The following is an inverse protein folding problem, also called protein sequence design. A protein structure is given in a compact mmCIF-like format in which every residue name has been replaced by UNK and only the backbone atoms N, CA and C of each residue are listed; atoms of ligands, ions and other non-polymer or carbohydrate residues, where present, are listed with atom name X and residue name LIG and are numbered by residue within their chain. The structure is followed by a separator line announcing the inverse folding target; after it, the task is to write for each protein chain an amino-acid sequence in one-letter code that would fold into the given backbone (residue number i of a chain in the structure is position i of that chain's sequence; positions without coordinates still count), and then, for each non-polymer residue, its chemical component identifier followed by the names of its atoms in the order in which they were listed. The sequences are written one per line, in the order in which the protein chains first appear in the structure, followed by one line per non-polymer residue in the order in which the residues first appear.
data_IF_510641086263
#
_entry.id   IF_510641086263
#
_cell.length_a   1.000
_cell.length_b   1.000
_cell.length_c   1.000
_cell.angle_alpha   90.00
_cell.angle_beta   90.00
_cell.angle_gamma   90.00
#
_symmetry.space_group_name_H-M   'P 1'
#
loop_
_entity.id
_entity.type
_entity.pdbx_description
1 polymer ?
#
# COMPACT_ATOMS: atom_id res chain seq x y z
N UNK A 1 -33.36 14.62 8.90
CA UNK A 1 -31.92 14.44 9.07
C UNK A 1 -32.12 14.71 10.80
N UNK A 2 -31.23 13.44 10.96
CA UNK A 2 -31.10 13.77 12.68
C UNK A 2 -30.15 14.35 13.12
N UNK A 3 -29.44 14.73 14.23
CA UNK A 3 -28.28 15.04 14.59
C UNK A 3 -27.30 14.23 14.58
N UNK A 4 -26.11 14.87 14.05
CA UNK A 4 -24.58 13.28 13.80
C UNK A 4 -24.20 12.46 14.70
N UNK A 5 -24.43 13.10 15.91
CA UNK A 5 -23.75 12.17 16.94
C UNK A 5 -25.29 11.07 17.34
N UNK A 6 -26.35 11.02 16.56
CA UNK A 6 -27.47 9.89 17.26
C UNK A 6 -26.97 8.76 15.94
N UNK A 7 -26.61 9.42 14.65
CA UNK A 7 -26.33 8.88 13.55
C UNK A 7 -25.27 8.00 12.95
N UNK A 8 -24.24 8.82 14.38
CA UNK A 8 -23.09 7.64 14.79
C UNK A 8 -22.98 6.69 15.18
N UNK A 9 -23.91 6.79 16.05
CA UNK A 9 -24.37 5.66 17.48
C UNK A 9 -25.01 4.71 16.77
N UNK A 10 -25.85 4.98 15.97
CA UNK A 10 -26.34 3.94 15.03
C UNK A 10 -25.79 3.02 14.23
N UNK A 11 -24.93 3.62 13.11
CA UNK A 11 -23.91 3.32 12.06
C UNK A 11 -23.29 2.39 13.24
N UNK A 12 -22.42 2.87 14.50
CA UNK A 12 -21.52 2.19 15.07
C UNK A 12 -22.15 0.81 15.23
N UNK A 13 -23.52 0.68 15.78
CA UNK A 13 -23.87 -0.64 16.31
C UNK A 13 -24.00 -1.71 14.92
N UNK A 14 -24.81 -0.65 13.20
CA UNK A 14 -24.90 -1.63 12.37
C UNK A 14 -23.12 -1.89 11.70
N UNK A 15 -22.32 -1.99 12.41
CA UNK A 15 -21.04 -2.19 11.44
C UNK A 15 -20.01 -3.03 12.71
N UNK A 16 -20.92 -3.22 13.95
CA UNK A 16 -20.25 -3.91 14.98
C UNK A 16 -19.82 -5.40 14.61
N UNK A 17 -20.90 -5.99 13.81
CA UNK A 17 -20.97 -7.72 12.99
C UNK A 17 -19.71 -7.76 12.31
N UNK A 18 -18.93 -6.10 11.53
CA UNK A 18 -17.86 -6.73 10.42
C UNK A 18 -17.07 -5.68 10.35
N UNK A 19 -16.95 -5.04 11.60
CA UNK A 19 -15.35 -4.22 12.17
C UNK A 19 -14.64 -4.09 13.14
N UNK A 20 -13.82 -4.44 13.24
CA UNK A 20 -12.93 -4.29 14.88
C UNK A 20 -13.11 -2.89 15.18
N UNK A 21 -13.47 -1.98 14.46
CA UNK A 21 -13.32 -0.61 15.09
C UNK A 21 -14.57 0.82 14.15
N UNK A 22 -15.86 -0.37 14.64
CA UNK A 22 -17.17 0.26 13.46
C UNK A 22 -17.40 1.48 14.25
N UNK A 23 -16.42 2.19 15.36
CA UNK A 23 -16.91 3.72 15.61
C UNK A 23 -16.47 4.75 14.74
N UNK A 24 -14.94 3.90 14.70
CA UNK A 24 -13.89 4.75 13.46
C UNK A 24 -14.36 4.82 12.48
N UNK A 25 -15.09 3.94 11.84
CA UNK A 25 -15.61 3.46 10.15
C UNK A 25 -16.85 4.21 10.39
N UNK A 26 -17.38 4.64 11.42
CA UNK A 26 -18.49 5.61 11.05
C UNK A 26 -18.23 7.12 11.24
N UNK A 27 -17.42 7.45 11.83
CA UNK A 27 -16.60 8.42 12.00
C UNK A 27 -16.21 8.98 10.74
N UNK A 28 -15.42 8.04 9.89
CA UNK A 28 -14.88 8.60 8.72
C UNK A 28 -15.41 8.75 7.84
N UNK A 29 -16.38 7.74 7.72
CA UNK A 29 -17.71 7.96 6.70
C UNK A 29 -18.57 9.06 6.83
N UNK A 30 -18.93 9.53 8.03
CA UNK A 30 -19.65 10.81 8.42
C UNK A 30 -18.84 12.19 8.18
N UNK A 31 -17.51 11.97 8.21
CA UNK A 31 -16.60 12.82 8.35
C UNK A 31 -16.48 13.10 6.39
N UNK A 32 -16.30 12.12 5.57
CA UNK A 32 -16.42 12.21 4.46
C UNK A 32 -17.43 12.73 3.63
N UNK A 33 -18.67 11.98 4.20
CA UNK A 33 -20.56 12.59 3.81
C UNK A 33 -20.49 14.62 4.05
N UNK A 34 -19.39 14.86 5.03
CA UNK A 34 -19.42 16.01 5.39
C UNK A 34 -18.62 17.32 4.89
N UNK A 35 -17.66 16.33 4.10
CA UNK A 35 -16.55 17.19 3.48
C UNK A 35 -15.49 18.02 4.25
N UNK A 36 -15.37 17.19 5.58
CA UNK A 36 -14.12 17.67 6.82
C UNK A 36 -13.90 16.44 7.54
N UNK A 37 -12.39 17.23 7.93
CA UNK A 37 -11.50 15.83 8.04
C UNK A 37 -12.06 15.41 9.51
N UNK A 38 -12.09 14.20 10.24
CA UNK A 38 -12.40 13.62 11.59
C UNK A 38 -11.99 14.42 12.77
N UNK A 39 -11.21 14.99 12.53
CA UNK A 39 -11.02 15.89 13.71
C UNK A 39 -11.68 17.41 14.07
N UNK A 40 -11.97 17.74 12.90
CA UNK A 40 -12.86 18.70 13.21
C UNK A 40 -14.26 18.23 12.80
N UNK A 41 -14.92 16.95 12.96
CA UNK A 41 -16.40 16.26 13.03
C UNK A 41 -16.36 16.22 14.56
N UNK A 42 -14.67 15.66 15.13
CA UNK A 42 -15.28 15.84 16.86
C UNK A 42 -15.81 16.62 17.30
N UNK A 43 -15.07 17.68 17.05
CA UNK A 43 -14.36 18.53 17.66
C UNK A 43 -16.61 19.63 17.70
N UNK A 44 -16.55 19.66 16.46
CA UNK A 44 -17.82 20.03 16.32
C UNK A 44 -19.54 19.29 16.24
N UNK A 45 -18.95 18.19 16.27
CA UNK A 45 -19.74 16.97 16.70
C UNK A 45 -21.78 17.37 17.12
N UNK A 46 -21.61 17.98 18.00
CA UNK A 46 -22.60 18.43 18.58
C UNK A 46 -23.67 19.26 18.19
N UNK A 47 -23.01 20.27 16.91
CA UNK A 47 -23.62 21.05 16.26
C UNK A 47 -23.97 20.58 14.91
N UNK A 48 -23.48 19.54 14.34
CA UNK A 48 -23.60 18.76 12.90
C UNK A 48 -24.86 17.75 12.89
N UNK A 49 -25.46 18.13 11.42
CA UNK A 49 -26.66 17.28 11.22
C UNK A 49 -25.52 16.11 9.98
N UNK A 50 -26.70 14.89 10.25
CA UNK A 50 -25.72 14.12 9.09
C UNK A 50 -25.94 14.09 8.08
N UNK A 51 -25.54 14.42 6.96
CA UNK A 51 -25.94 14.47 5.48
C UNK A 51 -26.06 13.40 4.95
N UNK A 52 -26.80 13.86 4.38
CA UNK A 52 -28.05 12.78 3.29
C UNK A 52 -27.42 11.55 2.99
N UNK A 53 -26.74 11.51 2.33
CA UNK A 53 -25.64 10.23 1.71
C UNK A 53 -25.23 9.29 3.02
N UNK A 54 -25.30 9.50 4.25
CA UNK A 54 -24.41 8.95 5.14
C UNK A 54 -24.99 7.55 5.53
N UNK A 55 -26.70 7.48 5.65
CA UNK A 55 -26.68 6.10 5.59
C UNK A 55 -26.31 5.17 4.64
N UNK A 56 -26.45 5.71 3.01
CA UNK A 56 -26.18 5.34 1.91
C UNK A 56 -24.68 4.82 1.96
N UNK A 57 -23.71 5.40 2.56
CA UNK A 57 -22.33 5.01 2.83
C UNK A 57 -22.34 4.14 3.93
N UNK A 58 -22.75 4.15 5.17
CA UNK A 58 -22.78 3.08 6.28
C UNK A 58 -23.42 1.65 5.47
N UNK A 59 -24.53 1.75 4.90
CA UNK A 59 -24.87 0.53 3.46
C UNK A 59 -23.82 -0.30 3.16
N UNK A 60 -22.87 0.68 2.13
CA UNK A 60 -21.56 0.11 1.52
C UNK A 60 -20.84 -0.67 2.03
N UNK A 61 -20.35 -0.27 3.68
CA UNK A 61 -19.67 -0.45 4.93
C UNK A 61 -20.16 -2.00 5.25
N UNK A 62 -21.36 -2.16 5.65
CA UNK A 62 -22.25 -3.08 5.75
C UNK A 62 -22.00 -4.43 4.87
N UNK A 63 -21.93 -4.25 3.71
CA UNK A 63 -21.49 -5.36 2.46
C UNK A 63 -20.29 -5.49 2.48
N UNK A 64 -19.15 -5.08 3.49
CA UNK A 64 -17.78 -5.49 3.76
C UNK A 64 -17.14 -4.35 2.93
N UNK A 65 -17.75 -3.58 2.08
CA UNK A 65 -16.61 -2.69 1.25
C UNK A 65 -15.69 -1.63 1.91
N UNK A 66 -14.45 -1.84 1.46
CA UNK A 66 -13.51 -1.35 2.49
C UNK A 66 -14.05 0.31 2.43
N UNK A 67 -13.60 0.97 4.00
CA UNK A 67 -13.51 2.26 4.18
C UNK A 67 -12.69 3.02 3.34
N UNK A 68 -11.41 2.38 2.79
CA UNK A 68 -10.82 3.22 1.72
C UNK A 68 -11.17 3.60 0.17
N UNK A 69 -11.82 2.41 -0.21
CA UNK A 69 -12.67 2.46 -1.25
C UNK A 69 -13.58 2.87 -1.28
N UNK A 70 -14.94 3.38 -0.29
CA UNK A 70 -15.92 4.07 -0.09
C UNK A 70 -15.13 5.52 -0.10
N UNK A 71 -14.34 6.04 0.91
CA UNK A 71 -14.04 7.33 1.00
C UNK A 71 -13.37 8.14 -0.20
N UNK A 72 -12.73 6.77 -0.79
CA UNK A 72 -11.57 6.98 -2.24
C UNK A 72 -9.89 7.47 -2.08
N UNK A 73 -9.97 7.17 -1.00
CA UNK A 73 -8.14 7.50 0.06
C UNK A 73 -8.02 6.85 0.89
N UNK A 74 -6.59 6.42 1.36
CA UNK A 74 -6.11 5.88 2.77
C UNK A 74 -4.65 6.95 2.43
N UNK A 75 -4.81 6.86 3.68
CA UNK A 75 -3.37 7.72 4.75
C UNK A 75 -2.35 6.49 4.50
N UNK A 76 -1.32 6.86 4.25
CA UNK A 76 0.01 6.11 4.39
C UNK A 76 1.31 6.81 4.52
N UNK A 77 1.81 6.89 5.72
CA UNK A 77 3.18 7.67 5.84
C UNK A 77 3.25 8.97 6.13
N UNK A 78 2.07 9.57 6.75
CA UNK A 78 1.34 11.04 6.57
C UNK A 78 1.18 11.25 5.47
N UNK A 79 1.14 10.57 4.39
CA UNK A 79 0.21 11.31 2.84
C UNK A 79 -0.92 10.83 2.50
N UNK A 80 -1.83 11.66 1.90
CA UNK A 80 -3.15 11.00 1.31
C UNK A 80 -2.71 10.36 0.10
N UNK A 81 -2.90 9.32 -0.31
CA UNK A 81 -2.96 8.64 -0.99
C UNK A 81 -4.60 8.20 -1.83
N UNK A 82 -4.93 8.75 -3.34
CA UNK A 82 -5.88 8.15 -3.84
C UNK A 82 -5.65 6.60 -3.91
N UNK A 83 -7.23 5.68 -3.75
CA UNK A 83 -7.33 4.63 -3.75
C UNK A 83 -8.53 4.28 -4.68
N UNK A 84 -8.74 3.03 -5.57
CA UNK A 84 -9.92 2.26 -6.10
C UNK A 84 -9.41 1.01 -5.82
N UNK A 85 -10.55 0.19 -6.33
CA UNK A 85 -10.61 -1.58 -6.55
C UNK A 85 -9.73 -1.78 -7.43
N UNK A 86 -8.92 -1.09 -7.88
CA UNK A 86 -7.44 -1.50 -8.92
C UNK A 86 -6.21 -1.53 -8.53
N UNK A 87 -5.87 -0.95 -6.94
CA UNK A 87 -5.13 -1.02 -6.32
C UNK A 87 -5.02 -2.01 -5.06
N UNK A 88 -3.98 -2.29 -4.60
CA UNK A 88 -3.85 -2.88 -2.96
C UNK A 88 -4.36 -1.42 -2.06
N UNK A 89 -4.79 -1.40 -1.50
CA UNK A 89 -4.74 -0.45 -0.36
C UNK A 89 -3.78 -0.66 0.69
N UNK A 90 -2.81 0.53 0.82
CA UNK A 90 -1.79 0.90 1.70
C UNK A 90 -1.95 0.46 3.04
N UNK A 91 -0.98 -0.61 3.28
CA UNK A 91 -1.32 -1.26 4.58
C UNK A 91 0.01 -0.73 5.26
N UNK A 92 -0.33 -0.02 7.16
CA UNK A 92 0.53 0.18 7.72
C UNK A 92 1.79 -0.62 7.95
N UNK A 93 1.82 -1.95 8.16
CA UNK A 93 2.91 -2.80 8.24
C UNK A 93 3.92 -2.66 6.79
N UNK A 94 3.62 -1.98 5.92
CA UNK A 94 4.64 -1.82 4.86
C UNK A 94 5.01 -0.47 5.20
N UNK A 95 4.50 0.54 6.16
CA UNK A 95 5.38 1.35 6.67
C UNK A 95 6.78 1.28 7.02
N UNK A 96 7.26 -0.58 7.44
CA UNK A 96 7.99 -0.11 7.97
C UNK A 96 9.54 -0.66 6.60
N UNK A 97 9.22 -0.94 5.61
CA UNK A 97 9.81 -0.51 4.32
C UNK A 97 10.50 0.71 4.60
N UNK A 98 9.92 1.76 4.89
CA UNK A 98 10.19 3.58 4.69
C UNK A 98 11.31 3.89 5.94
N UNK A 99 11.05 3.27 7.05
CA UNK A 99 11.35 3.02 8.16
C UNK A 99 12.95 2.67 8.25
N UNK A 100 12.85 1.27 7.34
CA UNK A 100 14.17 0.77 7.44
C UNK A 100 14.60 1.06 5.84
N UNK A 101 14.08 1.70 5.31
CA UNK A 101 14.97 2.66 4.00
C UNK A 101 15.85 3.57 4.65
N UNK A 102 14.94 4.62 5.40
CA UNK A 102 15.53 5.73 6.24
C UNK A 102 16.93 5.63 6.95
N UNK A 103 16.84 4.37 7.58
CA UNK A 103 17.71 4.15 8.66
C UNK A 103 18.87 3.27 8.13
N UNK A 104 18.71 2.91 6.95
CA UNK A 104 20.09 2.45 5.71
C UNK A 104 20.50 3.35 5.18
N UNK A 105 20.04 4.30 4.78
CA UNK A 105 20.72 5.39 4.15
C UNK A 105 20.46 6.64 5.29
N UNK A 106 20.52 6.69 6.06
CA UNK A 106 20.62 7.67 6.96
C UNK A 106 22.21 8.66 6.95
N UNK A 107 23.23 7.74 6.44
CA UNK A 107 24.63 8.40 6.44
C UNK A 107 24.82 8.56 4.87
N UNK A 108 23.99 8.25 4.34
CA UNK A 108 24.31 8.40 2.44
C UNK A 108 22.73 8.08 1.76
N UNK A 109 22.13 8.83 1.57
CA UNK A 109 21.24 8.80 1.03
C UNK A 109 20.77 8.54 -0.73
N UNK A 110 19.58 7.71 -1.01
CA UNK A 110 19.86 6.97 -1.94
C UNK A 110 19.84 7.45 -3.19
N UNK A 111 20.08 7.83 -4.37
CA UNK A 111 19.84 8.86 -5.61
C UNK A 111 18.86 7.98 -6.50
N UNK A 112 18.76 6.89 -6.33
CA UNK A 112 18.08 6.01 -7.65
C UNK A 112 17.65 5.06 -6.76
N UNK A 113 15.48 4.93 -6.97
CA UNK A 113 14.88 3.97 -5.94
C UNK A 113 14.12 3.23 -6.88
N UNK A 114 13.76 1.97 -7.12
CA UNK A 114 12.49 1.00 -7.76
C UNK A 114 11.56 0.83 -6.81
N UNK A 115 10.72 0.40 -7.26
CA UNK A 115 9.70 0.29 -6.50
C UNK A 115 8.73 -0.60 -7.45
N UNK A 116 8.47 -2.37 -7.04
CA UNK A 116 8.30 -3.00 -7.97
C UNK A 116 6.95 -3.90 -7.43
N UNK A 117 5.81 -3.71 -8.26
CA UNK A 117 4.61 -3.62 -7.95
C UNK A 117 4.10 -2.57 -7.38
N UNK A 118 4.16 -1.49 -7.86
CA UNK A 118 4.35 0.16 -7.55
C UNK A 118 2.34 -0.05 -7.23
N UNK A 119 1.71 -0.35 -7.09
CA UNK A 119 0.25 0.09 -6.95
C UNK A 119 -0.17 1.32 -7.09
N UNK A 120 -0.74 2.24 -5.92
CA UNK A 120 -1.15 3.33 -5.74
C UNK A 120 0.33 4.12 -6.02
N UNK A 121 1.25 3.43 -5.62
CA UNK A 121 2.71 4.75 -5.90
C UNK A 121 3.23 4.89 -4.30
N UNK A 122 2.22 3.98 -3.35
CA UNK A 122 2.42 4.36 -1.94
C UNK A 122 4.11 4.20 -0.98
N UNK A 123 4.73 3.44 -1.95
CA UNK A 123 6.22 2.59 -1.38
C UNK A 123 6.82 4.34 -1.87
N UNK A 124 6.90 3.95 -3.16
CA UNK A 124 7.78 4.58 -4.37
C UNK A 124 7.41 6.12 -3.87
N UNK A 125 6.62 6.87 -3.21
CA UNK A 125 5.94 7.89 -3.32
C UNK A 125 6.58 8.68 -1.46
N UNK A 126 6.63 7.91 -0.81
CA UNK A 126 6.88 8.06 0.55
C UNK A 126 8.50 7.90 0.55
N UNK A 127 9.05 7.16 -0.37
CA UNK A 127 10.26 6.97 -0.33
C UNK A 127 11.02 8.46 -0.71
N UNK A 128 10.52 8.87 -2.04
CA UNK A 128 10.48 9.70 -2.09
C UNK A 128 10.52 11.51 -1.68
N UNK A 129 9.23 11.59 -0.88
CA UNK A 129 9.01 12.16 0.57
C UNK A 129 10.17 12.68 1.14
N UNK A 130 11.08 11.48 1.67
CA UNK A 130 11.65 11.24 2.83
C UNK A 130 13.50 11.60 2.15
N UNK A 131 13.43 11.46 0.79
CA UNK A 131 14.70 11.11 0.16
C UNK A 131 14.31 12.53 -1.44
N UNK A 132 14.52 13.90 -0.55
CA UNK A 132 14.29 15.07 -1.58
C UNK A 132 14.89 14.85 -2.84
N UNK A 133 16.20 14.22 -3.03
CA UNK A 133 17.12 14.23 -4.04
C UNK A 133 17.51 12.89 -5.10
N UNK A 134 16.32 12.23 -4.25
CA UNK A 134 16.42 10.77 -5.00
C UNK A 134 15.21 10.91 -6.56
N UNK A 135 15.51 10.15 -7.31
CA UNK A 135 14.70 9.41 -8.37
C UNK A 135 14.15 8.38 -8.58
N UNK A 136 12.43 8.14 -8.66
CA UNK A 136 12.76 6.57 -8.50
C UNK A 136 11.54 6.43 -9.87
N UNK A 137 11.40 4.94 -9.79
CA UNK A 137 10.55 4.54 -10.62
C UNK A 137 9.71 3.46 -9.77
N UNK A 138 8.57 3.49 -10.14
CA UNK A 138 7.82 2.77 -10.35
C UNK A 138 7.38 1.42 -10.94
N UNK A 139 7.21 0.23 -11.10
CA UNK A 139 6.83 -0.84 -12.13
C UNK A 139 5.32 -1.32 -11.36
N UNK A 140 4.49 -1.88 -12.81
CA UNK A 140 3.05 -2.48 -12.21
C UNK A 140 3.09 -2.97 -13.37
N UNK A 141 2.37 -4.08 -13.44
CA UNK A 141 1.56 -4.35 -14.34
C UNK A 141 0.22 -4.57 -14.99
N UNK A 142 -0.47 -3.79 -14.35
CA UNK A 142 -1.47 -2.98 -14.36
C UNK A 142 -1.57 -1.66 -14.81
N UNK A 143 -2.27 -1.32 -15.93
CA UNK A 143 -2.27 0.23 -16.32
C UNK A 143 -3.15 1.10 -15.65
N UNK A 144 -3.69 0.49 -15.06
CA UNK A 144 -4.71 1.24 -14.18
C UNK A 144 -4.54 2.13 -12.93
N UNK A 145 -3.41 0.97 -12.13
CA UNK A 145 -2.70 1.16 -10.60
C UNK A 145 -2.02 1.83 -11.17
N UNK A 146 -1.16 1.94 -12.22
CA UNK A 146 -0.56 3.13 -12.40
C UNK A 146 -0.82 4.47 -12.75
N UNK A 147 -1.77 4.03 -13.23
CA UNK A 147 -2.84 5.39 -13.30
C UNK A 147 -2.89 6.09 -12.34
N UNK A 148 -3.53 5.76 -11.05
CA UNK A 148 -3.79 6.11 -9.52
C UNK A 148 -2.13 6.42 -8.80
N UNK A 149 -0.98 6.02 -9.32
CA UNK A 149 -0.03 6.19 -9.09
C UNK A 149 0.35 7.03 -9.40
N UNK A 150 0.28 7.48 -10.74
CA UNK A 150 0.34 9.08 -11.76
C UNK A 150 -0.18 10.23 -10.92
N UNK A 151 -1.58 9.79 -10.34
CA UNK A 151 -2.03 10.73 -9.97
C UNK A 151 -2.20 11.06 -8.60
N UNK A 152 -1.54 10.21 -7.57
CA UNK A 152 -1.11 10.39 -6.36
C UNK A 152 0.20 10.98 -6.55
N UNK A 153 1.12 11.03 -7.79
CA UNK A 153 2.48 11.64 -7.81
C UNK A 153 2.15 13.15 -8.09
N UNK A 154 1.49 13.21 -8.98
CA UNK A 154 0.82 14.67 -9.03
C UNK A 154 0.56 15.72 -7.82
N UNK A 155 -0.69 14.99 -7.22
CA UNK A 155 -1.38 15.17 -5.82
C UNK A 155 -0.18 15.66 -4.59
N UNK A 156 0.80 15.12 -4.89
CA UNK A 156 2.04 15.18 -3.89
C UNK A 156 3.30 15.96 -4.15
N UNK A 157 2.74 16.84 -5.89
CA UNK A 157 4.15 17.10 -6.01
C UNK A 157 5.33 16.41 -6.80
N UNK A 158 5.07 15.18 -6.83
CA UNK A 158 6.30 14.20 -7.00
C UNK A 158 6.87 13.97 -8.25
N UNK A 159 5.60 14.13 -9.44
CA UNK A 159 5.88 14.11 -10.80
C UNK A 159 6.92 14.25 -11.37
N UNK A 160 7.96 15.05 -11.21
CA UNK A 160 8.98 15.27 -11.27
C UNK A 160 10.48 14.25 -11.12
N UNK A 161 10.18 13.68 -10.18
CA UNK A 161 10.81 12.72 -9.23
C UNK A 161 10.21 11.59 -9.76
N UNK A 162 9.38 11.23 -9.91
CA UNK A 162 8.88 9.93 -9.62
C UNK A 162 7.95 9.51 -11.48
N UNK A 163 8.67 8.56 -11.64
CA UNK A 163 8.45 7.53 -13.23
C UNK A 163 7.62 6.55 -13.05
N UNK A 164 6.58 6.05 -13.40
CA UNK A 164 5.56 4.68 -13.93
C UNK A 164 5.82 4.27 -15.33
N UNK A 165 6.13 2.68 -14.67
CA UNK A 165 6.32 1.90 -16.16
C UNK A 165 5.01 0.83 -16.51
N UNK A 166 4.69 0.81 -16.89
CA UNK A 166 3.68 -0.58 -17.96
C UNK A 166 4.96 -2.02 -17.90
N UNK A 167 4.87 -2.63 -16.68
CA UNK A 167 5.64 -3.60 -17.01
C UNK A 167 5.73 -4.79 -15.95
N UNK A 168 5.83 -5.98 -16.31
CA UNK A 168 5.61 -7.49 -15.88
C UNK A 168 7.11 -8.11 -15.78
N UNK A 169 7.19 -8.15 -14.72
CA UNK A 169 7.90 -9.01 -13.95
C UNK A 169 7.86 -10.49 -14.44
N UNK A 170 6.94 -11.21 -14.56
CA UNK A 170 6.52 -12.32 -15.89
C UNK A 170 7.23 -12.51 -16.98
N UNK A 171 7.19 -11.32 -17.52
CA UNK A 171 7.86 -11.57 -19.02
C UNK A 171 9.11 -11.39 -19.34
N UNK A 172 9.88 -12.07 -19.89
CA UNK A 172 11.35 -12.39 -20.07
C UNK A 172 12.03 -10.84 -20.58
N UNK A 173 13.14 -10.82 -20.05
CA UNK A 173 14.02 -9.60 -20.03
C UNK A 173 13.13 -8.64 -19.33
N UNK A 174 12.33 -8.63 -18.54
CA UNK A 174 12.18 -7.14 -17.82
C UNK A 174 13.14 -6.06 -17.54
N UNK A 175 13.85 -6.90 -16.76
CA UNK A 175 14.88 -5.94 -16.12
C UNK A 175 15.63 -5.00 -17.21
N UNK A 176 15.57 -5.55 -18.29
CA UNK A 176 16.50 -4.62 -19.78
C UNK A 176 16.03 -3.12 -19.40
N UNK A 177 14.04 -2.96 -19.76
CA UNK A 177 13.39 -2.02 -19.57
C UNK A 177 13.32 -1.34 -18.29
N UNK A 178 13.17 -1.93 -17.29
CA UNK A 178 13.64 -1.35 -16.28
C UNK A 178 15.27 -0.10 -16.11
N UNK A 179 15.77 -0.86 -16.76
CA UNK A 179 17.54 -0.27 -15.94
C UNK A 179 17.90 -0.83 -14.58
N UNK A 180 19.00 -0.04 -14.38
CA UNK A 180 20.28 -0.87 -13.52
C UNK A 180 20.50 0.30 -12.53
N UNK A 181 21.44 0.06 -11.66
CA UNK A 181 22.11 0.42 -10.81
C UNK A 181 21.13 1.58 -10.04
N UNK A 182 20.02 0.95 -9.08
CA UNK A 182 18.91 1.27 -8.13
C UNK A 182 20.15 0.88 -6.82
N UNK A 183 19.83 2.39 -6.04
CA UNK A 183 20.73 2.28 -4.54
C UNK A 183 19.77 1.60 -3.95
N UNK A 184 18.16 1.75 -3.71
CA UNK A 184 17.38 1.07 -3.27
C UNK A 184 16.54 0.58 -4.07
N UNK A 185 15.77 -0.82 -3.68
CA UNK A 185 15.01 -1.46 -4.36
C UNK A 185 13.56 -1.69 -2.93
N UNK A 186 12.50 -1.44 -3.41
CA UNK A 186 11.21 -1.65 -2.49
C UNK A 186 10.17 -2.38 -3.49
N UNK A 187 9.83 -3.51 -2.99
CA UNK A 187 8.83 -4.46 -3.10
C UNK A 187 7.61 -4.91 -1.90
N UNK A 188 6.54 -4.85 -2.31
CA UNK A 188 5.82 -5.41 -1.88
C UNK A 188 4.71 -6.60 -2.74
N UNK A 189 5.47 -7.47 -3.23
CA UNK A 189 4.87 -8.53 -3.79
C UNK A 189 3.67 -9.41 -3.32
N UNK A 190 2.76 -9.55 -4.58
CA UNK A 190 2.02 -11.00 -3.64
C UNK A 190 2.24 -11.88 -3.33
N UNK A 191 1.75 -12.53 -2.18
CA UNK A 191 2.58 -13.27 -1.16
C UNK A 191 1.27 -14.35 -0.40
N UNK A 192 0.42 -14.16 -1.17
CA UNK A 192 -1.02 -14.77 -0.28
C UNK A 192 -0.74 -16.39 -1.26
N UNK A 193 -0.97 -17.56 -0.43
CA UNK A 193 -0.99 -18.89 -0.70
C UNK A 193 -2.66 -18.94 -1.71
N UNK A 194 -2.38 -19.71 -2.78
CA UNK A 194 -3.93 -19.68 -3.61
C UNK A 194 -4.92 -20.38 -2.72
N UNK A 195 -4.35 -21.07 -1.82
CA UNK A 195 -5.73 -22.01 -0.86
C UNK A 195 -6.07 -21.21 0.28
N UNK A 196 -5.52 -19.89 0.64
CA UNK A 196 -5.63 -18.54 1.83
C UNK A 196 -7.06 -18.65 1.62
N UNK A 197 -8.52 -18.13 2.83
CA UNK A 197 -9.38 -17.39 2.95
C UNK A 197 -8.90 -16.41 3.32
N UNK A 198 -9.20 -15.52 2.55
CA UNK A 198 -9.25 -13.88 2.95
C UNK A 198 -10.35 -13.29 3.74
N UNK A 199 -10.33 -12.52 4.32
CA UNK A 199 -11.04 -11.54 4.81
C UNK A 199 -12.16 -11.04 3.68
N UNK A 200 -13.74 -10.88 3.93
CA UNK A 200 -13.99 -10.29 2.80
C UNK A 200 -14.05 -9.11 1.91
N UNK A 201 -13.90 -7.81 2.84
CA UNK A 201 -13.77 -6.76 2.85
C UNK A 201 -11.80 -7.02 1.68
N UNK A 202 -10.97 -7.74 1.63
CA UNK A 202 -10.42 -8.27 1.24
C UNK A 202 -10.39 -8.87 -0.71
N UNK A 203 -11.28 -10.41 0.18
CA UNK A 203 -11.32 -11.23 -1.02
C UNK A 203 -12.02 -10.63 -2.20
N UNK A 204 -12.94 -9.39 -1.92
CA UNK A 204 -14.03 -9.63 -2.43
C UNK A 204 -14.33 -7.45 -3.28
N UNK A 205 -13.21 -6.93 -2.55
CA UNK A 205 -12.94 -5.78 -2.97
C UNK A 205 -11.82 -5.43 -3.65
N UNK A 206 -10.50 -5.92 -3.50
CA UNK A 206 -9.40 -5.64 -3.35
C UNK A 206 -8.65 -6.34 -4.69
N UNK A 207 -7.64 -6.26 -5.74
CA UNK A 207 -7.43 -6.66 -7.16
C UNK A 207 -6.59 -8.38 -6.97
N UNK A 208 -7.00 -9.33 -6.95
CA UNK A 208 -6.48 -10.84 -6.50
C UNK A 208 -5.04 -11.38 -7.30
N UNK A 209 -4.89 -9.97 -8.39
CA UNK A 209 -3.56 -10.25 -9.18
C UNK A 209 -2.46 -9.51 -7.88
N UNK A 210 -3.02 -8.45 -7.49
CA UNK A 210 -1.87 -8.00 -6.17
C UNK A 210 -1.79 -8.86 -4.62
N UNK A 211 -2.74 -9.82 -4.48
CA UNK A 211 -3.05 -10.50 -3.41
C UNK A 211 -2.01 -12.46 -3.73
N UNK A 212 -2.11 -12.99 -4.04
CA UNK A 212 -2.31 -14.13 -4.41
C UNK A 212 -0.76 -14.76 -5.27
N UNK A 213 0.26 -15.35 -5.01
CA UNK A 213 1.36 -16.14 -5.63
C UNK A 213 1.48 -17.26 -5.45
N UNK A 214 0.41 -17.94 -5.83
CA UNK A 214 0.66 -19.16 -6.85
C UNK A 214 0.50 -20.39 -5.43
N UNK A 215 0.48 -21.80 -5.60
CA UNK A 215 -0.12 -22.32 -4.36
C UNK A 215 0.86 -22.12 -2.93
N UNK A 216 2.31 -21.71 -2.87
CA UNK A 216 2.96 -21.45 -1.51
C UNK A 216 2.70 -19.93 -1.35
N UNK A 217 2.51 -18.85 -1.88
CA UNK A 217 2.45 -17.76 -2.14
C UNK A 217 3.92 -17.15 -2.28
N UNK A 218 5.28 -18.14 -3.44
CA UNK A 218 6.23 -17.36 -3.27
C UNK A 218 6.52 -16.88 -4.97
N UNK A 219 5.85 -17.01 -5.54
CA UNK A 219 5.92 -17.20 -7.31
C UNK A 219 6.73 -15.93 -7.64
N UNK A 220 6.34 -14.72 -6.93
CA UNK A 220 6.97 -13.78 -7.19
C UNK A 220 8.36 -13.23 -6.33
N UNK A 221 8.62 -14.10 -5.60
CA UNK A 221 9.67 -13.55 -5.04
C UNK A 221 10.75 -14.81 -5.99
N UNK A 222 10.53 -15.81 -6.27
CA UNK A 222 11.06 -16.49 -7.21
C UNK A 222 11.23 -15.75 -8.32
N UNK A 223 10.89 -14.97 -9.23
CA UNK A 223 11.25 -14.25 -9.81
C UNK A 223 12.46 -12.73 -10.01
N UNK A 224 11.08 -12.20 -8.55
CA UNK A 224 12.47 -10.48 -8.44
C UNK A 224 13.66 -11.32 -7.63
N UNK A 225 13.78 -12.20 -6.55
CA UNK A 225 14.81 -12.40 -6.33
C UNK A 225 16.15 -12.61 -6.93
N UNK A 226 16.49 -13.42 -7.75
CA UNK A 226 17.74 -13.46 -8.31
C UNK A 226 17.64 -12.66 -9.51
N UNK A 227 17.46 -11.74 -9.94
CA UNK A 227 17.76 -10.91 -10.67
C UNK A 227 18.03 -9.36 -9.56
N UNK A 228 18.13 -8.95 -8.58
CA UNK A 228 17.94 -8.13 -7.85
C UNK A 228 19.85 -7.58 -8.30
N UNK A 229 20.60 -8.72 -8.52
CA UNK A 229 22.14 -8.17 -8.69
C UNK A 229 22.52 -7.38 -10.23
N UNK A 230 20.96 -7.59 -11.15
CA UNK A 230 21.47 -6.87 -12.40
C UNK A 230 20.47 -5.23 -12.20
N UNK A 231 19.67 -5.17 -11.18
CA UNK A 231 18.65 -3.82 -10.92
C UNK A 231 19.89 -2.99 -9.63
N UNK A 232 20.69 -3.95 -8.89
CA UNK A 232 21.20 -2.83 -7.77
C UNK A 232 22.39 -2.18 -8.30
N UNK A 233 22.49 -0.99 -7.43
CA UNK A 233 23.81 -0.62 -7.87
C UNK A 233 25.34 -1.50 -6.63
N UNK A 234 26.15 -1.53 -6.73
CA UNK A 234 27.39 -2.07 -6.26
C UNK A 234 27.08 -2.16 -4.59
N UNK A 235 26.45 -1.37 -4.13
CA UNK A 235 26.14 -0.82 -2.62
C UNK A 235 24.36 -0.92 -2.81
N UNK A 236 23.68 -1.18 -3.50
CA UNK A 236 22.86 -0.79 -2.97
C UNK A 236 22.02 -1.74 -2.50
N UNK A 237 20.50 -1.67 -2.06
CA UNK A 237 20.20 -2.92 -0.95
C UNK A 237 18.51 -2.77 -1.63
N UNK A 238 17.62 -4.02 -1.47
CA UNK A 238 16.36 -4.26 -1.37
C UNK A 238 15.94 -4.87 -0.12
N UNK A 239 14.60 -4.24 0.02
CA UNK A 239 13.70 -4.14 0.99
C UNK A 239 12.59 -4.75 0.39
N UNK A 240 11.81 -6.23 0.76
CA UNK A 240 10.88 -7.21 0.54
C UNK A 240 10.03 -7.09 1.60
N UNK A 241 8.67 -6.69 1.56
CA UNK A 241 7.81 -7.14 2.35
C UNK A 241 7.36 -8.79 2.00
N UNK A 242 7.15 -9.29 3.43
CA UNK A 242 6.77 -11.08 2.58
C UNK A 242 5.63 -11.35 4.14
N UNK A 243 4.74 -12.51 3.84
CA UNK A 243 4.08 -13.20 5.02
C UNK A 243 4.71 -13.61 6.16
N UNK A 244 4.00 -13.54 7.06
CA UNK A 244 4.55 -13.58 8.69
C UNK A 244 5.32 -15.27 8.66
N UNK A 245 4.78 -16.11 7.85
CA UNK A 245 5.25 -17.41 7.76
C UNK A 245 6.12 -17.82 6.52
N UNK A 246 6.77 -16.59 5.69
CA UNK A 246 7.46 -16.87 4.91
C UNK A 246 9.18 -16.45 5.01
N UNK A 247 9.44 -16.24 6.08
CA UNK A 247 10.94 -15.76 6.82
C UNK A 247 12.02 -16.70 6.15
N UNK A 248 11.29 -17.85 6.43
CA UNK A 248 12.56 -19.31 6.07
C UNK A 248 13.16 -19.18 4.50
N UNK A 249 11.75 -19.82 3.58
CA UNK A 249 12.10 -19.95 2.48
C UNK A 249 12.36 -18.54 1.62
N UNK A 250 11.92 -17.08 2.07
CA UNK A 250 12.46 -16.27 0.97
C UNK A 250 13.91 -15.98 1.85
N UNK A 251 14.17 -15.60 2.68
CA UNK A 251 15.74 -16.10 3.28
C UNK A 251 16.70 -16.40 2.84
N UNK A 252 16.23 -17.83 2.64
CA UNK A 252 16.88 -18.95 1.86
C UNK A 252 17.19 -18.63 0.13
N UNK A 253 15.69 -18.41 -0.38
CA UNK A 253 16.33 -17.78 -1.88
C UNK A 253 16.67 -17.01 -1.70
N UNK A 254 17.37 -16.03 -1.30
CA UNK A 254 18.44 -14.87 -1.04
C UNK A 254 19.56 -15.50 -0.90
N UNK A 255 19.64 -16.02 0.05
CA UNK A 255 20.84 -16.62 0.59
C UNK A 255 21.72 -17.58 -0.67
N UNK A 256 20.94 -18.11 -1.46
CA UNK A 256 21.25 -18.77 -2.43
C UNK A 256 21.49 -18.17 -3.78
N UNK A 257 20.93 -17.19 -3.70
CA UNK A 257 21.05 -15.58 -4.97
C UNK A 257 22.21 -15.15 -4.37
N UNK A 258 23.27 -15.19 -3.10
CA UNK A 258 24.26 -14.77 -2.66
C UNK A 258 24.26 -13.60 -2.32
N UNK A 259 23.16 -13.06 -1.27
CA UNK A 259 22.56 -11.97 -0.89
C UNK A 259 23.13 -12.29 0.80
N UNK A 260 23.37 -11.28 1.58
CA UNK A 260 22.76 -11.23 2.87
C UNK A 260 21.57 -10.94 3.46
N UNK A 261 20.83 -11.40 4.11
CA UNK A 261 19.82 -10.87 4.56
C UNK A 261 19.69 -10.81 5.95
N UNK A 262 18.42 -9.49 6.43
CA UNK A 262 18.39 -9.36 7.56
C UNK A 262 17.21 -9.41 7.91
N UNK A 263 16.77 -9.64 8.69
CA UNK A 263 14.64 -9.82 9.12
C UNK A 263 14.30 -8.60 10.10
N UNK A 264 13.09 -8.15 9.58
CA UNK A 264 12.74 -7.39 10.01
C UNK A 264 11.28 -7.57 10.86
N UNK A 265 10.67 -7.05 11.96
CA UNK A 265 9.10 -7.97 11.87
C UNK A 265 8.46 -6.31 12.56
N UNK A 266 7.25 -6.15 12.10
CA UNK A 266 6.64 -4.93 12.60
C UNK A 266 6.10 -5.28 13.60
N UNK A 267 5.36 -4.11 14.52
CA UNK A 267 5.08 -4.14 16.12
C UNK A 267 3.22 -5.03 15.83
N UNK A 268 3.07 -5.61 15.17
CA UNK A 268 1.81 -6.07 15.21
C UNK A 268 1.87 -7.58 15.52
N UNK A 269 3.38 -8.23 15.33
CA UNK A 269 3.79 -9.83 15.48
C UNK A 269 2.78 -10.64 14.80
#
# INVERSE_FOLDING_TARGET
MGDAASALREAALLLAEISDSPRLDAELLMAHGLQIDRSELLLKLPALEAPAEFPALVARRQRSEPIAHIIGRKEFWGLDFQVTPDVLIPRPDSELLIEEAMRLFEAKPPQRIADLGTGSGALLLAALHEFAEARGVGIDASATALQIAHNNGDALGLSDRARFLLLDWTTANWTDSLGSGFDLILANPPYVASGVSLAADVADFEPHQALFAGEEGLDDYRIIIPVLDKLLSPTGRALLEIGYDQAGPVSEMAEESGYQVELKQDLAK
#
